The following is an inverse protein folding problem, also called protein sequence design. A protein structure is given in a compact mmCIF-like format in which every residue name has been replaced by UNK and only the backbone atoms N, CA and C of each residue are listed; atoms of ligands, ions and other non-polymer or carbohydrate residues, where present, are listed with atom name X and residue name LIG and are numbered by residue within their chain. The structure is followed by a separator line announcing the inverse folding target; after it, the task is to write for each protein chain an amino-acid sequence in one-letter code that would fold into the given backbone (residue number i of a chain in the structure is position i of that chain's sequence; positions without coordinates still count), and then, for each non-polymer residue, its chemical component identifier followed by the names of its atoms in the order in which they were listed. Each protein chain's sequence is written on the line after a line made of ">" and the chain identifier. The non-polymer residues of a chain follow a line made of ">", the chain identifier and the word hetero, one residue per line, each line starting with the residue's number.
data_IF_074798336771
#
_entry.id   IF_074798336771
#
_cell.length_a   1.000
_cell.length_b   1.000
_cell.length_c   1.000
_cell.angle_alpha   90.00
_cell.angle_beta   90.00
_cell.angle_gamma   90.00
#
_symmetry.space_group_name_H-M   'P 1'
#
loop_
_entity.id
_entity.type
_entity.pdbx_description
1 polymer ?
#
# COMPACT_ATOMS: atom_id res chain seq x y z
N UNK A 1 13.46 -65.21 27.98
CA UNK A 1 12.97 -66.04 26.99
C UNK A 1 11.55 -65.85 26.33
N UNK A 2 11.77 -64.53 25.71
CA UNK A 2 11.73 -64.38 24.09
C UNK A 2 10.58 -65.35 23.57
N UNK A 3 9.80 -64.74 22.50
CA UNK A 3 10.13 -64.17 20.86
C UNK A 3 9.13 -63.31 20.74
N UNK A 4 9.38 -62.54 20.12
CA UNK A 4 8.31 -61.10 19.42
C UNK A 4 7.90 -61.89 17.78
N UNK A 5 6.51 -61.20 17.43
CA UNK A 5 6.61 -61.00 15.59
C UNK A 5 5.71 -60.17 15.01
N UNK A 6 6.11 -59.42 14.89
CA UNK A 6 5.97 -57.93 13.71
C UNK A 6 4.54 -57.83 13.17
N UNK A 7 4.81 -56.58 12.43
CA UNK A 7 3.64 -55.59 12.01
C UNK A 7 3.44 -56.56 10.45
N UNK A 8 2.36 -55.43 10.03
CA UNK A 8 2.24 -54.77 8.76
C UNK A 8 0.70 -55.41 7.78
N UNK A 9 -0.10 -54.38 7.26
CA UNK A 9 -0.37 -54.51 6.32
C UNK A 9 -1.76 -54.02 6.04
N UNK A 10 -2.35 -52.73 5.69
CA UNK A 10 -3.72 -52.91 4.62
C UNK A 10 -3.81 -51.43 4.00
N UNK A 11 -3.72 -51.28 2.48
CA UNK A 11 -3.37 -50.49 1.67
C UNK A 11 -4.50 -50.06 2.22
N UNK A 12 -4.53 -48.83 1.40
CA UNK A 12 -5.45 -47.88 0.70
C UNK A 12 -5.02 -46.86 -0.38
N UNK A 13 -5.21 -47.45 -1.40
CA UNK A 13 -5.38 -46.59 -2.55
C UNK A 13 -4.98 -45.10 -2.89
N UNK A 14 -4.19 -44.41 -3.17
CA UNK A 14 -4.54 -43.28 -3.69
C UNK A 14 -4.87 -42.67 -4.71
N UNK A 15 -5.85 -41.88 -4.63
CA UNK A 15 -6.37 -41.62 -5.76
C UNK A 15 -6.53 -39.79 -5.42
N UNK A 16 -5.35 -39.50 -6.70
CA UNK A 16 -6.00 -38.03 -6.89
C UNK A 16 -6.93 -37.44 -7.77
N UNK A 17 -7.67 -36.63 -7.04
CA UNK A 17 -7.87 -35.35 -8.36
C UNK A 17 -7.07 -34.72 -8.71
N UNK A 18 -6.32 -34.84 -10.14
CA UNK A 18 -6.16 -33.61 -10.70
C UNK A 18 -7.38 -33.56 -11.62
N UNK A 19 -7.61 -31.73 -11.38
CA UNK A 19 -7.66 -30.99 -12.88
C UNK A 19 -8.07 -29.72 -11.64
N UNK A 20 -7.36 -28.70 -11.46
CA UNK A 20 -7.80 -27.25 -11.22
C UNK A 20 -7.40 -26.76 -12.21
N UNK A 21 -8.31 -26.16 -13.21
CA UNK A 21 -7.68 -25.36 -14.08
C UNK A 21 -7.15 -23.72 -13.75
N UNK A 22 -5.94 -23.74 -13.51
CA UNK A 22 -4.95 -22.77 -13.53
C UNK A 22 -5.71 -21.74 -14.49
N UNK A 23 -6.14 -21.04 -14.08
CA UNK A 23 -6.43 -19.79 -15.03
C UNK A 23 -5.17 -18.77 -14.77
N UNK A 24 -4.88 -19.06 -16.12
CA UNK A 24 -3.10 -18.24 -15.93
C UNK A 24 -3.34 -16.74 -16.16
N UNK A 25 -3.36 -16.11 -14.72
CA UNK A 25 -3.30 -14.98 -14.89
C UNK A 25 -1.73 -14.13 -14.32
N UNK A 26 -1.65 -13.94 -15.20
CA UNK A 26 -0.38 -13.15 -15.73
C UNK A 26 -0.68 -11.57 -14.63
N UNK A 27 -0.16 -12.06 -13.68
CA UNK A 27 0.21 -10.66 -12.23
C UNK A 27 1.37 -10.24 -12.82
N UNK A 28 1.24 -8.62 -12.58
CA UNK A 28 2.28 -7.56 -12.83
C UNK A 28 3.31 -8.47 -11.80
N UNK A 29 4.89 -7.91 -11.99
CA UNK A 29 5.85 -8.27 -11.12
C UNK A 29 5.22 -7.34 -9.69
N UNK A 30 5.85 -7.55 -8.21
CA UNK A 30 5.70 -6.60 -7.34
C UNK A 30 7.02 -5.22 -7.54
N UNK A 31 6.30 -4.62 -7.36
CA UNK A 31 7.45 -3.14 -6.92
C UNK A 31 8.21 -3.12 -5.46
N UNK A 32 9.42 -3.11 -5.74
CA UNK A 32 9.72 -2.96 -4.57
C UNK A 32 10.83 -1.21 -4.82
N UNK A 33 10.17 -0.91 -3.43
CA UNK A 33 11.00 0.22 -3.23
C UNK A 33 12.11 0.33 -2.44
N UNK A 34 13.82 0.87 -3.11
CA UNK A 34 14.49 1.57 -2.19
C UNK A 34 14.77 2.38 -1.52
N UNK A 35 14.26 2.44 0.07
CA UNK A 35 13.75 3.22 0.81
C UNK A 35 14.81 4.55 0.65
N UNK A 36 16.14 4.18 1.12
CA UNK A 36 17.42 4.61 1.20
C UNK A 36 17.79 5.79 -0.11
N UNK A 37 17.66 5.09 -1.77
CA UNK A 37 17.79 5.59 -2.44
C UNK A 37 16.79 6.57 -2.99
N UNK A 38 15.76 6.45 -2.84
CA UNK A 38 14.64 6.93 -3.35
C UNK A 38 13.77 7.69 -2.24
N UNK A 39 13.55 7.33 -1.08
CA UNK A 39 13.14 8.39 -0.37
C UNK A 39 14.26 8.74 1.01
N UNK A 40 15.27 9.51 0.68
CA UNK A 40 16.32 10.17 1.82
C UNK A 40 15.87 10.90 2.93
N UNK A 41 14.65 11.57 2.61
CA UNK A 41 14.36 12.53 3.54
C UNK A 41 13.40 11.57 4.34
N UNK A 42 13.73 10.88 5.97
CA UNK A 42 13.28 10.74 7.01
C UNK A 42 12.11 11.79 6.70
N UNK A 43 10.98 11.13 7.51
CA UNK A 43 9.79 12.08 8.25
C UNK A 43 10.21 12.55 9.52
N UNK A 44 9.78 13.82 10.11
CA UNK A 44 10.31 14.62 11.45
C UNK A 44 9.36 15.11 11.56
N UNK A 45 9.28 15.58 12.96
CA UNK A 45 7.78 16.58 13.28
C UNK A 45 8.23 17.52 12.10
N UNK A 46 8.79 18.16 11.85
CA UNK A 46 9.10 19.47 10.87
C UNK A 46 8.89 19.90 9.75
N UNK A 47 9.35 18.43 8.73
CA UNK A 47 9.46 18.16 7.35
C UNK A 47 8.30 17.10 7.11
N UNK A 48 6.98 17.46 7.78
CA UNK A 48 6.02 16.36 7.09
C UNK A 48 5.29 16.96 6.02
N UNK A 49 5.38 18.00 5.70
CA UNK A 49 4.96 18.83 3.90
C UNK A 49 5.83 18.31 2.78
N UNK A 50 7.24 18.35 3.52
CA UNK A 50 7.91 17.65 1.96
C UNK A 50 8.14 16.51 1.84
N UNK A 51 8.17 15.59 2.94
CA UNK A 51 8.21 14.19 3.39
C UNK A 51 6.83 13.35 2.31
N UNK A 52 6.04 13.48 2.47
CA UNK A 52 4.62 13.77 2.36
C UNK A 52 4.83 14.41 0.49
N UNK A 53 4.87 15.04 0.23
CA UNK A 53 5.29 15.61 -1.47
C UNK A 53 5.99 14.55 -1.51
N UNK A 54 7.23 14.09 -1.36
CA UNK A 54 8.06 13.00 -1.42
C UNK A 54 7.61 11.88 -1.84
N UNK A 55 6.50 11.00 -0.98
CA UNK A 55 6.61 9.71 -1.02
C UNK A 55 5.37 10.16 -1.65
N UNK A 56 4.26 10.88 -1.90
CA UNK A 56 3.33 10.94 -2.62
C UNK A 56 3.58 10.77 -4.28
N UNK A 57 4.95 11.72 -4.82
CA UNK A 57 5.16 12.08 -6.08
C UNK A 57 5.95 10.46 -5.97
N UNK A 58 6.59 9.56 -5.39
CA UNK A 58 7.16 8.73 -5.69
C UNK A 58 6.03 7.63 -5.96
N UNK A 59 5.49 7.26 -4.92
CA UNK A 59 4.49 6.49 -5.00
C UNK A 59 3.16 6.73 -6.54
N UNK A 60 2.98 7.76 -6.87
CA UNK A 60 2.37 8.57 -8.31
C UNK A 60 3.17 7.97 -9.14
N UNK A 61 5.13 7.86 -9.33
CA UNK A 61 5.77 7.51 -10.66
C UNK A 61 5.56 6.22 -10.87
N UNK A 62 5.14 5.63 -9.97
CA UNK A 62 4.91 3.79 -9.46
C UNK A 62 3.80 3.36 -9.45
N UNK A 63 2.64 4.25 -9.52
CA UNK A 63 0.84 4.01 -9.67
C UNK A 63 0.62 3.25 -8.68
N UNK A 64 1.30 3.46 -7.60
CA UNK A 64 0.90 2.68 -6.19
C UNK A 64 0.43 3.86 -5.31
N UNK A 65 0.09 5.35 -5.37
CA UNK A 65 -0.80 5.86 -4.67
C UNK A 65 -2.38 5.33 -4.31
N UNK A 66 -2.54 4.75 -5.17
CA UNK A 66 -4.04 4.19 -5.19
C UNK A 66 -4.30 3.39 -3.62
N UNK A 67 -3.01 2.54 -3.14
CA UNK A 67 -3.35 1.62 -2.11
C UNK A 67 -3.33 2.43 -0.58
N UNK A 68 -3.17 3.51 -0.74
CA UNK A 68 -2.83 4.68 0.38
C UNK A 68 -4.15 5.55 0.60
N UNK A 69 -4.21 5.78 -0.65
CA UNK A 69 -5.95 6.66 -0.80
C UNK A 69 -7.07 5.87 -1.14
N UNK A 70 -7.38 4.40 -1.29
CA UNK A 70 -8.45 3.79 -1.66
C UNK A 70 -8.56 3.37 -2.75
N UNK A 71 -8.21 4.14 -3.67
CA UNK A 71 -8.07 4.17 -5.34
C UNK A 71 -7.99 2.49 -5.69
N UNK A 72 -6.97 1.86 -4.69
CA UNK A 72 -6.77 0.66 -5.38
C UNK A 72 -7.07 -0.22 -4.14
N UNK A 73 -8.50 -0.79 -4.16
CA UNK A 73 -9.04 -1.16 -3.25
C UNK A 73 -8.65 -2.86 -3.13
N UNK A 74 -8.65 -3.68 -1.90
CA UNK A 74 -8.31 -4.85 -1.98
C UNK A 74 -9.46 -5.63 -2.31
N UNK A 75 -8.94 -6.29 -3.39
CA UNK A 75 -10.00 -8.00 -3.91
C UNK A 75 -10.76 -8.49 -3.25
N UNK A 76 -12.13 -9.21 -3.58
CA UNK A 76 -12.34 -10.38 -2.35
C UNK A 76 -11.00 -11.33 -2.35
N UNK A 77 -10.90 -12.26 -1.22
CA UNK A 77 -9.98 -13.09 -1.34
C UNK A 77 -9.99 -14.55 -1.57
N UNK A 78 -11.75 -14.54 -2.26
CA UNK A 78 -11.96 -15.65 -2.94
C UNK A 78 -12.50 -15.45 -3.96
N UNK A 79 -12.91 -15.80 -5.34
CA UNK A 79 -13.84 -15.92 -6.38
C UNK A 79 -14.61 -17.08 -6.59
N UNK A 80 -15.77 -17.06 -7.43
CA UNK A 80 -16.84 -18.14 -7.60
C UNK A 80 -16.79 -18.39 -8.90
N UNK A 81 -15.95 -19.51 -9.47
CA UNK A 81 -16.52 -19.62 -10.87
C UNK A 81 -17.19 -21.02 -11.00
N UNK A 82 -18.39 -21.06 -11.98
CA UNK A 82 -18.97 -21.88 -12.13
C UNK A 82 -19.72 -22.85 -10.67
N UNK A 83 -19.83 -22.21 -10.21
CA UNK A 83 -19.86 -22.70 -8.61
C UNK A 83 -19.29 -23.52 -7.84
N UNK A 84 -17.61 -23.22 -8.04
CA UNK A 84 -16.50 -23.42 -7.55
C UNK A 84 -16.18 -22.10 -6.95
N UNK A 85 -15.64 -22.12 -5.24
CA UNK A 85 -14.90 -21.05 -4.23
C UNK A 85 -13.40 -21.40 -4.81
N UNK A 86 -12.89 -20.43 -5.45
CA UNK A 86 -11.40 -20.54 -5.65
C UNK A 86 -10.71 -19.33 -4.86
N UNK A 87 -9.41 -19.78 -4.44
CA UNK A 87 -8.95 -18.61 -3.87
C UNK A 87 -8.07 -17.57 -4.95
N UNK A 88 -8.70 -16.46 -4.82
CA UNK A 88 -8.04 -15.09 -5.71
C UNK A 88 -6.54 -14.44 -5.70
N UNK A 89 -5.39 -15.01 -6.78
CA UNK A 89 -4.54 -14.23 -6.69
C UNK A 89 -4.51 -13.24 -6.97
N UNK A 90 -5.31 -12.22 -7.37
CA UNK A 90 -5.52 -10.76 -7.34
C UNK A 90 -5.54 -10.04 -5.66
N UNK A 91 -6.03 -10.89 -4.96
CA UNK A 91 -6.23 -10.56 -3.98
C UNK A 91 -4.56 -10.84 -2.75
N UNK A 92 -4.13 -12.64 -3.05
CA UNK A 92 -2.39 -12.23 -2.24
C UNK A 92 -1.75 -11.70 -3.23
N UNK A 93 -1.83 -10.75 -4.20
CA UNK A 93 -0.65 -10.01 -4.68
C UNK A 93 -1.06 -8.12 -4.12
N UNK A 94 -2.21 -8.34 -4.18
CA UNK A 94 -3.16 -6.73 -3.71
C UNK A 94 -1.76 -6.66 -2.43
N UNK A 95 -1.94 -7.65 -1.30
CA UNK A 95 -1.61 -7.90 0.15
C UNK A 95 -0.08 -7.87 0.39
N UNK A 96 0.79 -8.40 -0.94
CA UNK A 96 1.68 -8.58 -0.65
C UNK A 96 2.43 -7.01 -1.35
N UNK A 97 1.88 -6.18 -2.37
CA UNK A 97 2.07 -5.05 -2.63
C UNK A 97 1.84 -4.39 -1.28
N UNK A 98 0.63 -4.32 -1.08
CA UNK A 98 0.42 -3.37 0.13
C UNK A 98 1.19 -3.59 1.63
N UNK A 99 1.61 -4.61 2.02
CA UNK A 99 3.13 -4.43 2.91
C UNK A 99 3.89 -4.62 2.16
N UNK A 100 4.54 -4.47 1.58
CA UNK A 100 5.98 -3.38 0.94
C UNK A 100 5.95 -2.31 1.25
N UNK A 101 4.79 -1.39 1.01
CA UNK A 101 4.18 -0.26 0.68
C UNK A 101 4.02 0.15 2.38
N UNK A 102 3.53 -0.50 3.22
CA UNK A 102 3.81 -0.03 4.65
C UNK A 102 4.95 -0.42 5.15
N UNK A 103 5.88 -1.59 4.96
CA UNK A 103 7.18 -1.37 4.92
C UNK A 103 8.49 -0.27 4.59
N UNK A 104 7.81 0.03 3.57
CA UNK A 104 8.52 1.24 2.76
C UNK A 104 7.84 2.87 3.79
N UNK A 105 6.54 3.32 4.14
CA UNK A 105 6.09 4.03 5.26
C UNK A 105 7.41 3.97 6.47
N UNK A 106 7.22 2.59 7.16
CA UNK A 106 7.58 2.42 8.20
C UNK A 106 8.99 2.69 8.36
N UNK A 107 10.18 2.57 7.43
CA UNK A 107 11.53 2.61 7.07
C UNK A 107 11.72 4.12 6.93
N UNK A 108 10.69 4.75 6.14
CA UNK A 108 10.32 6.09 5.91
C UNK A 108 10.33 7.58 7.40
N UNK A 109 10.48 6.89 8.25
CA UNK A 109 9.72 6.72 9.78
C UNK A 109 11.30 7.42 10.63
N UNK A 110 10.94 9.01 11.07
CA UNK A 110 11.99 8.79 12.81
C UNK A 110 11.82 7.93 13.48
N UNK A 111 12.49 7.26 14.53
CA UNK A 111 12.37 6.17 15.38
C UNK A 111 11.70 6.02 16.17
N UNK A 112 11.10 7.06 16.94
CA UNK A 112 10.21 7.48 17.97
C UNK A 112 8.67 7.65 17.64
N UNK A 113 8.39 7.88 15.89
CA UNK A 113 7.07 7.23 15.89
C UNK A 113 6.96 5.84 15.15
N UNK A 114 7.85 5.24 15.50
CA UNK A 114 7.53 3.79 14.39
C UNK A 114 6.51 3.23 15.51
N UNK A 115 7.02 3.51 17.16
CA UNK A 115 5.71 2.53 17.53
C UNK A 115 4.11 2.81 17.54
N UNK A 116 3.89 4.32 17.05
CA UNK A 116 2.98 4.72 17.14
C UNK A 116 2.07 4.14 15.72
N UNK A 117 2.96 4.45 14.60
CA UNK A 117 2.24 3.35 13.29
C UNK A 117 2.82 2.18 13.40
N UNK A 118 3.25 1.23 14.22
CA UNK A 118 3.17 -0.14 14.00
C UNK A 118 2.34 -0.96 14.12
N UNK A 119 1.08 -0.76 15.19
CA UNK A 119 -0.15 -1.22 15.14
C UNK A 119 -1.10 -0.66 14.14
N UNK A 120 -0.50 0.15 12.94
CA UNK A 120 -1.32 -0.31 11.65
C UNK A 120 -1.19 -1.96 10.93
N UNK A 121 -2.51 -1.95 10.23
CA UNK A 121 -2.19 -3.42 9.68
C UNK A 121 -1.64 -3.49 7.75
N UNK A 122 -2.20 -2.10 7.36
CA UNK A 122 -2.11 -1.52 6.03
C UNK A 122 -1.36 -0.51 5.87
N UNK A 123 -0.65 -0.23 4.22
CA UNK A 123 -0.28 1.19 4.21
C UNK A 123 -1.34 2.26 4.54
N UNK A 124 -2.64 2.18 4.32
CA UNK A 124 -3.20 2.71 4.08
C UNK A 124 -3.92 3.33 5.42
N UNK A 125 -4.23 2.28 7.15
CA UNK A 125 -4.14 2.72 8.17
C UNK A 125 -2.61 3.66 8.69
N UNK A 126 -1.39 2.79 8.50
CA UNK A 126 -0.46 3.84 8.27
C UNK A 126 -0.27 5.11 7.90
N UNK A 127 -0.63 5.44 7.21
CA UNK A 127 -0.89 6.73 6.41
C UNK A 127 -1.57 7.51 7.36
N UNK A 128 -3.09 6.89 6.77
CA UNK A 128 -4.12 8.02 7.73
C UNK A 128 -3.42 8.61 9.43
N UNK A 129 -3.05 7.33 10.11
CA UNK A 129 -2.23 7.70 11.24
C UNK A 129 -1.55 8.78 11.37
N UNK A 130 -0.44 8.93 10.26
CA UNK A 130 0.72 10.05 10.34
C UNK A 130 -0.12 11.08 9.89
N UNK A 131 -1.20 11.10 9.16
CA UNK A 131 -1.84 12.30 8.45
C UNK A 131 -2.21 13.04 10.06
N UNK A 132 -2.87 12.11 10.46
CA UNK A 132 -3.72 12.55 11.82
C UNK A 132 -3.14 13.55 12.39
N UNK A 133 -1.95 12.47 12.59
CA UNK A 133 -0.70 13.17 14.15
C UNK A 133 -0.18 14.23 14.16
N UNK A 134 -0.07 14.02 12.02
CA UNK A 134 1.08 16.21 11.91
C UNK A 134 -0.54 16.70 11.33
N UNK A 135 -1.94 16.70 11.64
CA UNK A 135 -2.70 17.73 11.48
C UNK A 135 -3.29 17.94 12.94
N UNK A 136 -2.87 17.20 13.67
CA UNK A 136 -2.94 17.55 15.38
C UNK A 136 -2.31 18.55 15.88
N UNK A 137 -0.70 18.42 15.69
CA UNK A 137 0.51 18.96 15.98
C UNK A 137 0.63 20.37 15.45
N UNK A 138 0.21 20.06 13.90
CA UNK A 138 -0.03 21.36 12.86
C UNK A 138 -1.02 22.35 13.54
N UNK A 139 -1.90 22.11 14.75
CA UNK A 139 -3.31 22.88 14.98
C UNK A 139 -4.31 22.95 13.35
N UNK A 140 -4.47 22.04 12.52
CA UNK A 140 -5.49 22.24 11.54
C UNK A 140 -6.76 20.93 12.07
N UNK A 141 -7.32 21.47 13.22
CA UNK A 141 -8.36 20.78 13.13
C UNK A 141 -9.40 20.27 12.45
N UNK A 142 -9.35 18.76 12.56
CA UNK A 142 -10.01 17.80 12.11
C UNK A 142 -11.44 17.98 11.27
N UNK A 143 -12.09 18.31 12.49
CA UNK A 143 -13.35 18.99 12.19
C UNK A 143 -13.22 20.23 10.93
N UNK A 144 -12.80 21.15 11.02
CA UNK A 144 -12.43 21.57 9.91
C UNK A 144 -12.22 21.78 8.33
N UNK A 145 -11.05 20.48 8.50
CA UNK A 145 -10.68 20.07 7.11
C UNK A 145 -12.16 19.05 6.49
N UNK A 146 -13.15 18.81 7.10
CA UNK A 146 -13.94 17.57 6.91
C UNK A 146 -15.05 19.00 5.91
N UNK A 147 -14.97 19.90 6.43
CA UNK A 147 -15.64 21.17 5.42
C UNK A 147 -15.30 21.56 4.00
N UNK A 148 -13.85 20.89 4.31
CA UNK A 148 -13.04 21.86 2.96
C UNK A 148 -13.45 20.43 1.72
N UNK A 149 -13.58 19.06 1.91
CA UNK A 149 -14.11 18.23 0.53
C UNK A 149 -15.07 19.17 0.10
N UNK A 150 -15.22 20.45 0.23
CA UNK A 150 -16.18 21.18 -0.61
C UNK A 150 -15.10 22.41 -1.34
N UNK A 151 -14.20 22.55 -0.72
CA UNK A 151 -12.82 23.76 -0.98
C UNK A 151 -11.82 22.86 -1.99
N UNK A 152 -11.72 21.34 -2.32
CA UNK A 152 -10.53 20.72 -2.97
C UNK A 152 -10.75 21.36 -4.23
N UNK A 153 -11.89 21.86 -4.79
CA UNK A 153 -11.96 22.71 -5.68
C UNK A 153 -10.84 23.92 -5.97
N UNK A 154 -10.61 24.62 -4.88
CA UNK A 154 -9.50 25.92 -4.71
C UNK A 154 -8.37 25.26 -4.67
N UNK A 155 -7.79 24.26 -4.06
CA UNK A 155 -6.61 23.84 -4.11
C UNK A 155 -5.83 23.03 -5.52
N UNK A 156 -7.08 22.39 -6.32
CA UNK A 156 -6.43 21.94 -7.28
C UNK A 156 -6.13 22.94 -8.20
N UNK A 157 -7.19 23.68 -8.41
CA UNK A 157 -7.26 25.28 -9.39
C UNK A 157 -5.57 26.17 -9.21
N UNK A 158 -5.01 26.35 -7.65
CA UNK A 158 -3.86 26.96 -6.65
C UNK A 158 -3.17 26.22 -7.85
N UNK A 159 -3.00 24.80 -7.18
CA UNK A 159 -1.82 24.06 -7.81
C UNK A 159 -1.65 24.27 -9.96
N UNK A 160 -2.55 23.77 -10.33
CA UNK A 160 -2.70 24.18 -11.13
C UNK A 160 -1.83 25.71 -12.13
N UNK A 161 -2.77 26.37 -11.35
CA UNK A 161 -2.27 27.60 -11.70
C UNK A 161 -0.80 28.02 -11.61
N UNK A 162 -0.20 27.82 -10.32
CA UNK A 162 1.20 27.88 -10.25
C UNK A 162 2.09 26.94 -11.13
N UNK A 163 1.73 25.49 -11.35
CA UNK A 163 2.24 25.00 -12.80
C UNK A 163 2.44 25.68 -13.72
N UNK A 164 1.02 26.33 -14.55
CA UNK A 164 0.52 26.91 -15.49
C UNK A 164 1.71 27.61 -15.46
N UNK A 165 1.81 29.06 -13.93
CA UNK A 165 2.18 30.38 -14.25
C UNK A 165 3.99 30.18 -14.23
N UNK A 166 4.43 29.23 -13.67
CA UNK A 166 6.11 28.13 -13.91
C UNK A 166 5.92 28.34 -15.46
N UNK A 167 5.16 27.56 -16.11
CA UNK A 167 5.59 27.14 -17.57
C UNK A 167 5.67 28.69 -18.35
N UNK A 168 4.57 28.95 -18.29
CA UNK A 168 4.85 30.58 -19.12
C UNK A 168 5.98 31.65 -18.78
N UNK A 169 6.34 31.39 -17.54
CA UNK A 169 7.61 32.45 -17.07
C UNK A 169 8.99 31.67 -18.08
N UNK A 170 9.17 30.18 -18.47
CA UNK A 170 10.00 29.69 -18.98
C UNK A 170 10.28 29.83 -20.52
N UNK A 171 8.94 30.02 -20.73
CA UNK A 171 8.79 29.87 -22.48
C UNK A 171 8.85 31.56 -22.90
N UNK A 172 8.95 32.73 -21.66
CA UNK A 172 9.53 33.90 -22.25
C UNK A 172 11.06 34.41 -21.86
N UNK A 173 11.58 33.51 -21.62
CA UNK A 173 12.97 33.48 -21.55
C UNK A 173 13.74 32.48 -22.27
N UNK A 174 13.45 32.11 -23.23
CA UNK A 174 13.80 31.53 -24.72
C UNK A 174 13.26 32.69 -26.00
#
# INVERSE_FOLDING_TARGET
>A
MAEQIANTTQNSKITTPTTGATSNINLPPLIIINVVAQLPLKLTPTNYPSWCTQFNSLLLGYNLLGYLNGGTPCPEATETQNGVITPNPLYSHWVQQDQLLFYVIFASLFEPLMPFIASATTSRKAWDKIAQTYANVLGLDLCHLKKSSQTQLVVTNLSLNFFKKSKLLLINWL
#
